data_IF_473393871210
#
_entry.id   IF_473393871210
#
_cell.length_a   1.000
_cell.length_b   1.000
_cell.length_c   1.000
_cell.angle_alpha   90.00
_cell.angle_beta   90.00
_cell.angle_gamma   90.00
#
_symmetry.space_group_name_H-M   'P 1'
#
loop_
_entity.id
_entity.type
_entity.pdbx_description
1 polymer ?
#
# COMPACT_ATOMS: atom_id res chain seq x y z
N UNK A 1 5.92 -11.25 -15.54
CA UNK A 1 6.30 -10.15 -14.42
C UNK A 1 5.51 -10.75 -12.82
N UNK A 2 6.16 -10.36 -12.14
CA UNK A 2 5.47 -11.07 -10.83
C UNK A 2 4.23 -9.92 -10.37
N UNK A 3 3.83 -10.42 -10.05
CA UNK A 3 2.70 -9.14 -9.58
C UNK A 3 2.99 -8.39 -8.05
N UNK A 4 4.29 -8.50 -7.56
CA UNK A 4 4.99 -8.10 -6.33
C UNK A 4 5.54 -7.04 -7.19
N UNK A 5 6.19 -7.19 -7.81
CA UNK A 5 7.09 -5.86 -9.24
C UNK A 5 5.78 -4.62 -9.35
N UNK A 6 4.64 -5.27 -9.60
CA UNK A 6 3.28 -4.31 -10.48
C UNK A 6 2.95 -3.59 -8.75
N UNK A 7 3.22 -4.40 -7.54
CA UNK A 7 3.03 -3.83 -6.40
C UNK A 7 3.93 -2.59 -6.13
N UNK A 8 4.72 -2.81 -6.38
CA UNK A 8 5.80 -2.19 -6.40
C UNK A 8 6.03 -0.91 -6.95
N UNK A 9 5.84 -1.11 -8.35
CA UNK A 9 5.64 0.24 -9.20
C UNK A 9 4.69 1.14 -8.83
N UNK A 10 3.36 0.69 -8.47
CA UNK A 10 2.37 1.24 -8.63
C UNK A 10 2.21 2.18 -7.13
N UNK A 11 3.15 1.91 -6.02
CA UNK A 11 2.92 2.47 -4.70
C UNK A 11 3.85 3.64 -5.04
N UNK A 12 4.92 3.39 -6.03
CA UNK A 12 6.28 4.47 -5.86
C UNK A 12 5.14 5.62 -7.13
N UNK A 13 4.51 5.08 -7.99
CA UNK A 13 3.62 6.18 -8.64
C UNK A 13 2.53 6.72 -7.76
N UNK A 14 1.65 5.86 -7.01
CA UNK A 14 0.77 6.71 -6.31
C UNK A 14 1.61 7.48 -5.06
N UNK A 15 2.10 7.26 -4.85
CA UNK A 15 3.44 8.21 -3.84
C UNK A 15 3.48 9.77 -4.38
N UNK A 16 3.85 9.56 -5.39
CA UNK A 16 4.43 10.99 -6.49
C UNK A 16 2.56 11.42 -6.58
N UNK A 17 2.19 11.06 -7.06
CA UNK A 17 0.78 11.49 -7.31
C UNK A 17 -0.06 11.99 -5.77
N UNK A 18 0.62 11.65 -4.68
CA UNK A 18 -0.18 11.63 -2.91
C UNK A 18 -0.16 13.42 -2.73
N UNK A 19 -1.20 14.15 -2.61
CA UNK A 19 -1.07 15.41 -2.44
C UNK A 19 -0.72 15.81 -1.18
N UNK A 20 -0.85 14.76 -0.15
CA UNK A 20 -0.45 15.07 1.40
C UNK A 20 -1.50 15.23 2.29
N UNK A 21 -2.80 15.60 1.96
CA UNK A 21 -3.26 16.56 3.02
C UNK A 21 -3.67 15.77 4.00
N UNK A 22 -3.81 14.14 3.86
CA UNK A 22 -4.36 13.38 5.03
C UNK A 22 -3.57 12.46 5.91
N UNK A 23 -3.06 12.39 6.83
CA UNK A 23 -2.13 11.59 7.31
C UNK A 23 -2.62 9.57 6.83
N UNK A 24 -3.72 8.99 6.41
CA UNK A 24 -4.31 8.04 6.03
C UNK A 24 -3.25 7.86 4.89
N UNK A 25 -3.42 8.58 3.46
CA UNK A 25 -3.54 8.69 2.77
C UNK A 25 -1.55 8.75 2.61
N UNK A 26 -0.97 10.12 3.22
CA UNK A 26 0.31 10.37 3.01
C UNK A 26 1.13 9.48 3.48
N UNK A 27 0.91 9.06 4.90
CA UNK A 27 2.02 8.44 5.70
C UNK A 27 1.73 7.08 5.64
N UNK A 28 0.44 6.74 4.83
CA UNK A 28 0.17 5.35 4.87
C UNK A 28 0.62 3.87 3.69
N UNK A 29 0.61 5.45 2.70
CA UNK A 29 1.78 5.10 1.33
C UNK A 29 2.78 5.27 1.82
N UNK A 30 3.52 5.97 2.32
CA UNK A 30 5.06 5.72 3.20
C UNK A 30 5.17 4.65 3.51
N UNK A 31 4.69 4.04 4.36
CA UNK A 31 4.85 2.83 5.04
C UNK A 31 4.47 1.14 3.86
N UNK A 32 3.74 1.56 3.52
CA UNK A 32 3.44 0.52 2.11
C UNK A 32 4.52 0.42 1.48
N UNK A 33 4.99 1.40 0.79
CA UNK A 33 6.20 1.24 0.16
C UNK A 33 6.97 0.44 0.98
N UNK A 34 7.67 0.73 1.85
CA UNK A 34 8.42 -0.31 2.63
C UNK A 34 8.18 -1.56 2.33
N UNK A 35 6.99 -2.21 2.99
CA UNK A 35 6.67 -3.28 2.94
C UNK A 35 6.19 -3.96 1.94
N UNK A 36 5.88 -3.44 0.47
CA UNK A 36 5.85 -3.71 -0.56
C UNK A 36 7.04 -4.21 -0.83
N UNK A 37 7.69 -3.67 -0.74
CA UNK A 37 9.39 -3.79 -1.60
C UNK A 37 9.98 -5.31 -0.28
N UNK A 38 10.13 -5.65 0.30
CA UNK A 38 10.20 -6.39 1.07
C UNK A 38 9.15 -7.65 0.93
N UNK A 39 8.06 -7.65 0.28
CA UNK A 39 7.49 -8.59 -0.29
C UNK A 39 7.83 -8.95 -1.16
N UNK A 40 8.20 -8.15 -2.51
CA UNK A 40 8.60 -8.50 -3.31
C UNK A 40 10.28 -9.13 -3.65
N UNK A 41 10.94 -8.96 -2.48
CA UNK A 41 12.14 -9.50 -2.50
C UNK A 41 12.08 -10.77 -1.78
N UNK A 42 10.62 -10.99 -1.54
CA UNK A 42 10.75 -12.00 -0.81
C UNK A 42 11.27 -12.35 0.90
N UNK A 43 11.32 -11.00 1.51
CA UNK A 43 11.97 -10.97 2.99
C UNK A 43 10.78 -10.65 3.80
N UNK A 44 9.44 -10.24 3.15
CA UNK A 44 8.73 -9.82 4.47
C UNK A 44 8.31 -10.66 5.38
N UNK A 45 8.40 -10.36 6.79
CA UNK A 45 8.18 -10.88 7.92
C UNK A 45 6.29 -10.94 7.95
N UNK A 46 6.22 -12.14 8.76
CA UNK A 46 4.76 -12.75 9.15
C UNK A 46 4.07 -11.18 9.78
N UNK A 47 4.60 -10.79 10.94
CA UNK A 47 4.43 -9.51 11.37
C UNK A 47 4.27 -8.12 10.24
N UNK A 48 5.28 -8.16 9.53
CA UNK A 48 5.26 -7.22 8.45
C UNK A 48 3.81 -7.16 7.24
N UNK A 49 3.58 -8.34 6.93
CA UNK A 49 2.78 -8.31 5.96
C UNK A 49 1.11 -8.14 6.60
N UNK A 50 0.89 -8.50 8.56
CA UNK A 50 0.30 -8.63 9.66
C UNK A 50 0.41 -6.91 9.26
N UNK A 51 1.14 -5.89 9.30
CA UNK A 51 1.23 -4.77 9.35
C UNK A 51 0.92 -4.07 8.08
N UNK A 52 1.06 -4.75 6.83
CA UNK A 52 0.82 -4.12 5.26
C UNK A 52 -0.45 -3.83 5.42
N UNK A 53 -1.13 -5.42 5.80
CA UNK A 53 -3.17 -5.14 5.74
C UNK A 53 -3.74 -4.46 6.27
N UNK A 54 -2.78 -4.07 7.80
CA UNK A 54 -3.61 -3.17 9.01
C UNK A 54 -3.61 -1.71 7.83
N UNK A 55 -2.76 -1.81 7.82
CA UNK A 55 -2.23 -0.16 6.96
C UNK A 55 -3.21 0.33 6.07
N UNK A 56 -3.27 -1.01 4.85
CA UNK A 56 -4.29 -0.95 3.36
C UNK A 56 -5.77 -0.82 4.21
N UNK A 57 -5.96 -1.34 5.48
CA UNK A 57 -7.63 -1.25 5.80
C UNK A 57 -7.72 0.26 6.56
N UNK A 58 -6.85 1.28 7.12
CA UNK A 58 -6.78 2.36 7.89
C UNK A 58 -6.87 3.19 6.36
N UNK A 59 -6.18 3.34 5.35
CA UNK A 59 -6.47 3.98 4.29
C UNK A 59 -7.52 3.34 3.45
N UNK A 60 -7.96 2.28 3.05
CA UNK A 60 -9.20 2.55 2.51
C UNK A 60 -10.62 2.80 2.94
N UNK A 61 -10.25 2.77 4.71
CA UNK A 61 -11.77 3.53 5.57
C UNK A 61 -11.42 4.97 5.55
N UNK A 62 -10.33 5.22 6.13
CA UNK A 62 -9.77 6.55 6.97
C UNK A 62 -9.00 7.82 5.58
N UNK A 63 -8.92 7.72 4.38
CA UNK A 63 -8.29 8.10 3.43
C UNK A 63 -9.58 9.46 3.16
N UNK A 64 -9.23 10.88 3.33
CA UNK A 64 -10.15 11.82 2.49
C UNK A 64 -10.54 11.80 1.38
N UNK A 65 -9.95 11.46 0.19
CA UNK A 65 -9.90 11.10 -0.91
C UNK A 65 -10.31 9.77 -1.64
N UNK A 66 -10.69 10.10 -3.26
CA UNK A 66 -10.83 8.20 -3.55
C UNK A 66 -9.64 7.90 -3.95
N UNK A 67 -8.52 9.08 -4.07
CA UNK A 67 -7.11 8.23 -5.11
C UNK A 67 -6.33 7.52 -3.47
N UNK A 68 -6.61 7.93 -2.10
CA UNK A 68 -6.13 6.92 -1.11
C UNK A 68 -6.69 6.23 -0.85
N UNK A 69 -7.91 6.05 -0.86
CA UNK A 69 -8.88 5.20 -0.50
C UNK A 69 -8.85 3.86 -1.90
N UNK A 70 -8.65 3.93 -3.05
CA UNK A 70 -8.75 3.42 -4.38
C UNK A 70 -7.68 2.40 -4.18
N UNK A 71 -5.94 3.39 -4.05
CA UNK A 71 -4.96 2.83 -4.11
C UNK A 71 -4.88 1.36 -3.05
N UNK A 72 -5.42 1.79 -1.89
CA UNK A 72 -5.30 0.76 -0.99
C UNK A 72 -6.09 -0.19 -0.98
N UNK A 73 -7.45 -0.48 -1.97
CA UNK A 73 -8.15 -1.78 -2.18
C UNK A 73 -7.55 -2.13 -3.24
N UNK A 74 -7.18 -1.57 -4.88
CA UNK A 74 -5.93 -2.05 -5.19
C UNK A 74 -5.15 -2.76 -4.95
N UNK A 75 -4.02 -2.57 -3.95
CA UNK A 75 -3.03 -3.55 -3.52
C UNK A 75 -3.44 -4.45 -3.06
N UNK A 76 -4.48 -5.00 -1.78
CA UNK A 76 -5.22 -6.00 -1.60
C UNK A 76 -5.81 -6.43 -2.12
N UNK A 77 -6.18 -6.26 -3.02
CA UNK A 77 -6.75 -7.31 -4.36
C UNK A 77 -5.53 -7.52 -5.47
N UNK A 78 -4.39 -6.86 -5.52
CA UNK A 78 -3.49 -7.34 -6.34
C UNK A 78 -2.63 -8.20 -4.94
N UNK A 79 -2.29 -8.33 -4.12
CA UNK A 79 -1.20 -8.71 -3.52
C UNK A 79 -2.00 -10.22 -2.81
N UNK A 80 -3.53 -10.23 -3.09
CA UNK A 80 -4.45 -11.79 -2.75
C UNK A 80 -4.24 -11.55 -0.92
N UNK A 81 -4.26 -10.16 -0.44
CA UNK A 81 -4.22 -9.77 0.88
C UNK A 81 -6.05 -9.29 1.04
N UNK A 82 -6.99 -10.93 1.03
CA UNK A 82 -8.16 -10.33 1.28
C UNK A 82 -8.54 -10.54 2.89
#
# INVERSE_FOLDING_TARGET
MALSQVAADFVAMAREECCGECLPGFNGMLQVTGLVQKLAEGTATVEEKALLRQTLDVMARAAKCKMGRLSARFLRQLLREA
#
